data_IF_446258983076
#
_entry.id   IF_446258983076
#
_cell.length_a   1.000
_cell.length_b   1.000
_cell.length_c   1.000
_cell.angle_alpha   90.00
_cell.angle_beta   90.00
_cell.angle_gamma   90.00
#
_symmetry.space_group_name_H-M   'P 1'
#
loop_
_entity.id
_entity.type
_entity.pdbx_description
1 polymer ?
#
# COMPACT_ATOMS: atom_id res chain seq x y z
N UNK A 1 1.89 -0.10 10.65
CA UNK A 1 3.83 -0.57 10.83
C UNK A 1 3.93 -0.61 9.45
N UNK A 2 3.30 -2.22 8.91
CA UNK A 2 4.16 -1.62 7.09
C UNK A 2 3.92 -0.63 6.46
N UNK A 3 3.28 0.41 6.23
CA UNK A 3 3.08 1.20 5.92
C UNK A 3 4.48 2.44 5.79
N UNK A 4 4.73 2.23 6.88
CA UNK A 4 5.97 3.57 7.62
C UNK A 4 7.11 2.80 7.28
N UNK A 5 7.31 1.30 7.08
CA UNK A 5 8.69 0.70 6.72
C UNK A 5 8.71 0.55 5.15
N UNK A 6 7.35 0.37 4.56
CA UNK A 6 7.87 0.51 3.03
C UNK A 6 8.13 1.95 2.90
N UNK A 7 7.24 3.08 3.42
CA UNK A 7 7.98 4.65 3.13
C UNK A 7 9.21 4.76 3.26
N UNK A 8 10.32 4.65 4.00
CA UNK A 8 11.42 3.99 4.84
C UNK A 8 12.55 3.43 3.93
N UNK A 9 11.95 2.06 3.58
CA UNK A 9 12.82 1.35 2.71
C UNK A 9 12.58 2.29 0.99
N UNK A 10 11.73 2.23 1.10
CA UNK A 10 11.43 2.93 -0.78
C UNK A 10 12.34 4.61 -0.88
N UNK A 11 12.11 5.44 0.25
CA UNK A 11 12.81 6.17 0.42
C UNK A 11 14.47 6.21 0.52
N UNK A 12 15.13 5.07 1.22
CA UNK A 12 16.25 4.89 0.98
C UNK A 12 16.81 4.27 -0.28
N UNK A 13 15.78 3.38 -0.61
CA UNK A 13 16.17 2.32 -2.24
C UNK A 13 16.25 4.15 -3.24
N UNK A 14 15.59 4.87 -3.76
CA UNK A 14 15.20 5.71 -4.30
C UNK A 14 16.53 6.69 -4.40
N UNK A 15 17.03 7.06 -2.64
CA UNK A 15 17.92 7.74 -2.74
C UNK A 15 19.66 7.11 -3.00
N UNK A 16 19.84 5.82 -2.81
CA UNK A 16 20.90 4.98 -3.07
C UNK A 16 21.16 4.94 -4.74
N UNK A 17 19.77 4.66 -5.63
CA UNK A 17 19.84 4.40 -6.76
C UNK A 17 20.29 5.76 -7.30
N UNK A 18 19.55 7.09 -7.16
CA UNK A 18 20.04 8.64 -7.64
C UNK A 18 21.23 8.86 -7.39
N UNK A 19 21.69 8.36 -6.09
CA UNK A 19 23.15 8.89 -5.81
C UNK A 19 24.11 8.12 -6.77
N UNK A 20 23.88 6.86 -7.39
CA UNK A 20 25.23 5.85 -8.13
C UNK A 20 24.50 5.86 -9.37
N UNK A 21 23.67 6.55 -10.06
CA UNK A 21 23.07 7.13 -11.38
C UNK A 21 23.58 8.01 -11.54
N UNK A 22 23.78 9.05 -10.91
CA UNK A 22 23.98 10.64 -10.96
C UNK A 22 22.54 11.12 -12.39
N UNK A 23 21.73 10.66 -12.01
CA UNK A 23 20.08 10.49 -12.72
C UNK A 23 19.84 11.91 -12.41
N UNK A 24 19.06 12.92 -13.26
CA UNK A 24 18.00 13.69 -12.71
C UNK A 24 16.94 13.50 -12.08
N UNK A 25 16.75 13.41 -10.79
CA UNK A 25 15.52 13.18 -10.42
C UNK A 25 14.45 13.71 -10.77
N UNK A 26 13.85 13.40 -12.02
CA UNK A 26 12.53 14.21 -12.60
C UNK A 26 11.37 13.12 -11.78
N UNK A 27 10.91 13.99 -10.99
CA UNK A 27 9.64 13.41 -10.45
C UNK A 27 8.41 13.94 -11.57
N UNK A 28 7.75 12.89 -12.20
CA UNK A 28 6.89 14.03 -12.94
C UNK A 28 5.32 13.68 -11.78
N UNK A 29 4.50 14.61 -11.91
CA UNK A 29 3.04 14.69 -11.17
C UNK A 29 2.05 13.45 -11.51
N UNK A 30 2.40 13.17 -12.52
CA UNK A 30 1.34 11.96 -13.43
C UNK A 30 1.83 10.77 -12.83
N UNK A 31 3.41 10.42 -12.53
CA UNK A 31 3.67 9.04 -11.52
C UNK A 31 3.27 9.43 -10.80
N UNK A 32 4.00 10.76 -9.62
CA UNK A 32 3.23 10.52 -8.47
C UNK A 32 1.49 9.90 -8.28
N UNK A 33 0.86 10.98 -8.76
CA UNK A 33 -0.80 10.30 -8.99
C UNK A 33 -0.97 9.01 -9.62
N UNK A 34 -0.27 8.53 -10.25
CA UNK A 34 -0.32 7.25 -10.72
C UNK A 34 -0.07 5.95 -9.99
N UNK A 35 1.12 6.20 -8.76
CA UNK A 35 1.74 5.48 -7.75
C UNK A 35 1.15 5.45 -6.32
N UNK A 36 0.31 6.74 -6.68
CA UNK A 36 -0.30 7.02 -5.38
C UNK A 36 -2.17 6.41 -5.75
N UNK A 37 -2.76 6.66 -6.83
CA UNK A 37 -3.78 6.02 -6.96
C UNK A 37 -3.37 4.30 -7.25
N UNK A 38 -2.70 3.86 -7.66
CA UNK A 38 -2.50 1.83 -7.16
C UNK A 38 -2.23 1.79 -5.66
N UNK A 39 -1.47 2.20 -4.94
CA UNK A 39 -1.60 2.16 -3.76
C UNK A 39 -3.05 1.98 -2.92
N UNK A 40 -3.77 3.52 -2.96
CA UNK A 40 -4.88 3.14 -2.83
C UNK A 40 -5.51 1.82 -3.07
N UNK A 41 -5.68 1.90 -4.39
CA UNK A 41 -6.33 0.82 -4.88
C UNK A 41 -6.46 -0.43 -4.11
N UNK A 42 -4.79 -0.76 -3.99
CA UNK A 42 -4.45 -2.28 -3.51
C UNK A 42 -4.98 -2.18 -2.37
N UNK A 43 -4.62 -1.44 -1.23
CA UNK A 43 -5.15 -1.23 0.03
C UNK A 43 -6.46 -1.30 0.12
N UNK A 44 -7.43 -0.79 -0.54
CA UNK A 44 -8.49 -0.64 0.05
C UNK A 44 -9.29 -2.05 -0.69
N UNK A 45 -8.65 -2.91 -1.84
CA UNK A 45 -9.19 -4.10 -2.14
C UNK A 45 -8.77 -4.80 -1.04
N UNK A 46 -8.03 -5.30 -0.85
CA UNK A 46 -7.39 -6.09 0.53
C UNK A 46 -7.69 -5.87 1.79
N UNK A 47 -7.95 -4.09 1.94
CA UNK A 47 -8.98 -4.34 3.69
C UNK A 47 -10.60 -4.32 2.91
N UNK A 48 -10.64 -3.48 2.02
CA UNK A 48 -12.32 -3.50 2.39
C UNK A 48 -12.74 -5.04 1.95
N UNK A 49 -12.55 -6.01 0.94
CA UNK A 49 -12.74 -7.11 0.34
C UNK A 49 -13.08 -7.94 1.54
N UNK A 50 -11.52 -8.52 2.64
CA UNK A 50 -12.02 -9.23 3.55
C UNK A 50 -13.30 -8.88 4.91
N UNK A 51 -12.74 -7.57 4.86
CA UNK A 51 -13.73 -6.87 6.21
C UNK A 51 -15.26 -6.70 5.76
N UNK A 52 -15.43 -6.98 4.03
CA UNK A 52 -17.06 -7.09 3.71
C UNK A 52 -17.60 -8.55 3.84
N UNK A 53 -16.79 -9.30 3.47
CA UNK A 53 -16.69 -10.96 3.81
C UNK A 53 -16.93 -11.07 5.06
N UNK A 54 -16.37 -10.83 5.96
CA UNK A 54 -16.42 -11.06 7.60
C UNK A 54 -17.79 -10.32 8.11
N UNK A 55 -17.78 -8.90 7.61
CA UNK A 55 -19.47 -8.43 8.05
C UNK A 55 -20.80 -8.97 7.45
N UNK A 56 -20.42 -9.77 6.73
CA UNK A 56 -21.89 -10.69 5.77
C UNK A 56 -21.62 -12.20 6.25
N UNK A 57 -20.95 -12.18 7.04
CA UNK A 57 -21.16 -13.62 8.04
C UNK A 57 -22.23 -13.54 9.03
N UNK A 58 -22.85 -14.80 8.88
CA UNK A 58 -24.41 -15.04 10.31
C UNK A 58 -23.13 -14.69 11.62
N UNK A 59 -23.92 -14.13 12.08
CA UNK A 59 -23.64 -13.43 13.50
C UNK A 59 -23.16 -14.55 14.92
N UNK A 60 -24.18 -15.96 14.36
CA UNK A 60 -24.63 -17.21 15.34
C UNK A 60 -22.93 -17.97 14.82
N UNK A 61 -22.71 -17.76 13.71
CA UNK A 61 -21.27 -18.73 13.00
C UNK A 61 -19.63 -17.81 13.93
N UNK A 62 -20.04 -16.42 13.41
CA UNK A 62 -18.80 -15.61 14.05
C UNK A 62 -18.55 -15.55 15.65
N UNK A 63 -19.92 -15.72 16.14
CA UNK A 63 -19.34 -15.98 17.73
C UNK A 63 -19.53 -17.76 18.58
N UNK A 64 -19.74 -18.89 17.39
CA UNK A 64 -19.16 -20.21 17.67
C UNK A 64 -18.05 -20.57 17.31
N UNK A 65 -17.17 -19.61 16.77
CA UNK A 65 -15.89 -20.17 16.31
C UNK A 65 -15.03 -19.68 18.07
N UNK A 66 -15.40 -20.51 18.79
CA UNK A 66 -14.55 -21.04 19.55
C UNK A 66 -14.05 -22.73 18.88
#
# INVERSE_FOLDING_TARGET
MGGLIGIAFGWLGAYAIAQAGQWPLVVSPISVLLVFGFALIIGLFFGLYPAMKAAKMDPVDALRYE
#
